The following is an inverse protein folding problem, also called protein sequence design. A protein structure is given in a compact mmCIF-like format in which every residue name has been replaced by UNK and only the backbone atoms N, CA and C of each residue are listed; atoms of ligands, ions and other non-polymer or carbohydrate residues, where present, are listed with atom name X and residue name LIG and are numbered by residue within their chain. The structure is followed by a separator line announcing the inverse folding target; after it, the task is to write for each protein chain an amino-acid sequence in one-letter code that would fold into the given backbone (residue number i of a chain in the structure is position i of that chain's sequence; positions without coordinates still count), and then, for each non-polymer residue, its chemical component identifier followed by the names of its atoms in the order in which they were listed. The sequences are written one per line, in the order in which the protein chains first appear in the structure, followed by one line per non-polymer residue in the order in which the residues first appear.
data_IF_794550336554
#
_entry.id   IF_794550336554
#
_cell.length_a   1.000
_cell.length_b   1.000
_cell.length_c   1.000
_cell.angle_alpha   90.00
_cell.angle_beta   90.00
_cell.angle_gamma   90.00
#
_symmetry.space_group_name_H-M   'P 1'
#
loop_
_entity.id
_entity.type
_entity.pdbx_description
1 polymer ?
#
# COMPACT_ATOMS: atom_id res chain seq x y z
N UNK A 1 12.65 -15.36 -4.42
CA UNK A 1 11.80 -16.30 -3.14
C UNK A 1 10.74 -15.67 -3.01
N UNK A 2 10.05 -16.73 -1.87
CA UNK A 2 8.37 -16.68 -2.04
C UNK A 2 8.19 -15.21 -1.53
N UNK A 3 7.16 -14.55 -1.70
CA UNK A 3 6.60 -12.84 -1.43
C UNK A 3 6.33 -13.03 0.50
N UNK A 4 6.92 -12.73 1.33
CA UNK A 4 6.28 -12.37 2.75
C UNK A 4 4.94 -12.26 2.92
N UNK A 5 4.14 -12.80 3.71
CA UNK A 5 2.69 -12.33 3.53
C UNK A 5 2.31 -11.08 4.25
N UNK A 6 3.41 -9.91 5.12
CA UNK A 6 3.12 -8.57 5.01
C UNK A 6 3.77 -7.98 3.84
N UNK A 7 4.49 -8.62 2.95
CA UNK A 7 4.25 -7.56 1.69
C UNK A 7 3.64 -7.87 0.76
N UNK A 8 2.82 -9.13 0.66
CA UNK A 8 1.52 -9.40 -0.02
C UNK A 8 0.65 -8.71 0.33
N UNK A 9 0.21 -8.35 1.58
CA UNK A 9 -0.73 -7.41 2.28
C UNK A 9 -0.37 -5.97 1.66
N UNK A 10 0.90 -5.25 2.05
CA UNK A 10 1.61 -4.06 1.70
C UNK A 10 1.35 -4.02 -0.21
N UNK A 11 1.40 -5.24 -1.06
CA UNK A 11 1.08 -5.17 -2.47
C UNK A 11 -0.21 -4.41 -2.88
N UNK A 12 -1.21 -4.90 -2.04
CA UNK A 12 -2.59 -4.46 -2.02
C UNK A 12 -3.17 -2.96 -1.90
N UNK A 13 -3.47 -2.84 -3.09
CA UNK A 13 -3.65 -1.27 -3.22
C UNK A 13 -5.12 -0.66 -2.06
N UNK A 14 -5.82 -1.42 -2.07
CA UNK A 14 -7.17 -1.15 -1.21
C UNK A 14 -7.53 -2.42 -0.57
N UNK A 15 -7.91 -1.27 1.12
CA UNK A 15 -8.20 -2.24 2.10
C UNK A 15 -9.71 -2.26 2.31
N UNK A 16 -10.28 -3.22 2.42
CA UNK A 16 -11.58 -2.99 3.23
C UNK A 16 -11.86 -3.60 4.57
N UNK A 17 -12.69 -2.62 5.83
CA UNK A 17 -12.77 -3.02 6.66
C UNK A 17 -13.82 -3.10 7.10
N UNK A 18 -14.13 -4.23 8.10
CA UNK A 18 -15.54 -4.27 8.38
C UNK A 18 -15.63 -4.21 9.78
N UNK A 19 -16.38 -4.30 10.45
CA UNK A 19 -16.85 -3.82 11.88
C UNK A 19 -16.63 -5.35 12.83
N UNK A 20 -16.94 -6.33 12.04
CA UNK A 20 -16.81 -7.65 12.83
C UNK A 20 -16.15 -8.96 11.88
N UNK A 21 -15.64 -9.62 12.69
CA UNK A 21 -14.81 -11.11 12.07
C UNK A 21 -15.87 -12.02 10.93
N UNK A 22 -17.34 -11.97 11.49
CA UNK A 22 -17.94 -12.86 11.14
C UNK A 22 -18.13 -11.96 9.36
N UNK A 23 -18.07 -10.94 9.42
CA UNK A 23 -18.68 -9.62 7.92
C UNK A 23 -17.95 -10.20 7.10
N UNK A 24 -16.75 -10.84 7.39
CA UNK A 24 -15.53 -10.79 6.37
C UNK A 24 -15.95 -11.78 5.21
N UNK A 25 -16.04 -13.28 5.88
CA UNK A 25 -16.06 -14.20 5.12
C UNK A 25 -16.86 -13.79 3.96
N UNK A 26 -18.53 -13.49 4.10
CA UNK A 26 -19.53 -13.38 2.94
C UNK A 26 -18.98 -11.90 2.22
N UNK A 27 -18.99 -10.64 2.89
CA UNK A 27 -17.98 -9.55 1.68
C UNK A 27 -17.09 -10.14 0.96
N UNK A 28 -16.03 -10.46 1.77
CA UNK A 28 -14.91 -11.10 0.47
C UNK A 28 -15.48 -12.27 -0.42
N UNK A 29 -15.99 -12.98 -0.17
CA UNK A 29 -16.63 -14.24 -0.71
C UNK A 29 -17.51 -13.74 -2.26
N UNK A 30 -18.24 -12.41 -1.80
CA UNK A 30 -18.84 -11.58 -3.41
C UNK A 30 -18.00 -10.83 -3.89
N UNK A 31 -16.75 -10.46 -3.44
CA UNK A 31 -15.69 -9.82 -4.22
C UNK A 31 -14.94 -10.67 -5.04
N UNK A 32 -14.79 -12.17 -4.67
CA UNK A 32 -14.29 -13.28 -5.45
C UNK A 32 -12.87 -13.07 -4.48
N UNK A 33 -12.71 -12.91 -3.44
CA UNK A 33 -11.35 -12.85 -2.15
C UNK A 33 -11.41 -14.49 -2.11
N UNK A 34 -10.57 -14.88 -2.25
CA UNK A 34 -10.26 -16.53 -1.90
C UNK A 34 -9.79 -16.79 -0.61
N UNK A 35 -7.98 -16.33 -1.00
CA UNK A 35 -6.79 -16.20 -0.66
C UNK A 35 -7.20 -15.99 1.10
N UNK A 36 -6.43 -16.69 1.49
CA UNK A 36 -6.26 -16.02 3.72
C UNK A 36 -5.07 -16.02 3.92
N UNK A 37 -4.54 -15.09 4.69
CA UNK A 37 -3.72 -14.78 5.43
C UNK A 37 -4.17 -14.88 7.02
N UNK A 38 -3.39 -15.35 7.82
CA UNK A 38 -3.59 -15.21 9.21
C UNK A 38 -2.87 -13.88 9.80
N UNK A 39 -3.10 -13.46 10.57
CA UNK A 39 -2.41 -12.30 10.69
C UNK A 39 -1.34 -12.56 11.97
N UNK A 40 -1.10 -13.70 12.56
CA UNK A 40 -0.13 -14.71 13.20
C UNK A 40 1.05 -14.72 12.04
N UNK A 41 0.69 -14.43 10.93
CA UNK A 41 1.73 -14.66 9.62
C UNK A 41 2.22 -13.64 9.28
N UNK A 42 1.81 -12.25 9.90
CA UNK A 42 2.29 -11.40 9.17
C UNK A 42 2.79 -10.35 10.48
N UNK A 43 4.23 -9.67 10.08
CA UNK A 43 4.88 -9.50 11.07
C UNK A 43 4.47 -7.94 11.37
N UNK A 44 4.24 -7.67 12.96
CA UNK A 44 3.58 -6.37 13.47
C UNK A 44 2.32 -6.39 13.28
N UNK A 45 1.70 -7.56 12.96
CA UNK A 45 0.08 -7.53 13.31
C UNK A 45 -0.74 -8.57 14.04
N UNK A 46 -1.73 -8.27 14.89
CA UNK A 46 -2.16 -8.83 16.00
C UNK A 46 -2.72 -10.28 15.30
N UNK A 47 -2.62 -11.09 16.42
CA UNK A 47 -2.78 -12.86 16.28
C UNK A 47 -4.26 -12.84 15.72
N UNK A 48 -5.31 -12.14 15.83
CA UNK A 48 -6.41 -12.24 15.74
C UNK A 48 -7.10 -11.91 14.97
N UNK A 49 -6.07 -10.86 13.76
CA UNK A 49 -7.11 -10.47 11.80
C UNK A 49 -7.09 -11.65 11.51
N UNK A 50 -7.62 -11.28 10.38
CA UNK A 50 -7.92 -12.40 9.29
C UNK A 50 -7.84 -11.56 7.73
N UNK A 51 -7.21 -12.01 7.13
CA UNK A 51 -6.95 -10.81 5.32
C UNK A 51 -7.71 -12.15 4.37
N UNK A 52 -8.51 -11.69 4.19
CA UNK A 52 -9.03 -12.10 2.69
C UNK A 52 -8.21 -11.13 1.59
N UNK A 53 -7.55 -11.97 0.72
CA UNK A 53 -7.18 -11.44 -0.38
C UNK A 53 -7.60 -11.78 -1.93
N UNK A 54 -7.93 -10.48 -2.42
CA UNK A 54 -8.63 -10.77 -3.94
C UNK A 54 -7.57 -9.79 -4.66
N UNK A 55 -8.00 -10.25 -6.49
CA UNK A 55 -7.36 -9.42 -7.35
C UNK A 55 -9.28 -8.82 -8.27
N UNK A 56 -8.82 -7.49 -8.97
CA UNK A 56 -10.29 -7.31 -9.53
C UNK A 56 -9.37 -7.04 -11.05
N UNK A 57 -9.75 -7.85 -11.73
CA UNK A 57 -9.36 -6.95 -13.51
C UNK A 57 -10.35 -5.72 -13.79
N UNK A 58 -9.51 -4.86 -14.65
CA UNK A 58 -9.84 -3.90 -15.13
C UNK A 58 -9.90 -4.04 -16.86
N UNK A 59 -10.36 -3.06 -17.53
CA UNK A 59 -10.22 -3.04 -19.05
C UNK A 59 -8.55 -2.50 -19.27
N UNK A 60 -7.62 -3.06 -20.44
CA UNK A 60 -6.27 -2.92 -20.35
C UNK A 60 -5.39 -3.63 -19.33
N UNK A 61 -5.86 -4.72 -19.07
CA UNK A 61 -5.42 -5.44 -18.38
C UNK A 61 -4.58 -5.04 -16.68
N UNK A 62 -4.66 -4.18 -16.09
CA UNK A 62 -4.90 -3.74 -15.23
C UNK A 62 -5.41 -4.48 -13.71
N UNK A 63 -4.16 -4.50 -12.89
CA UNK A 63 -5.59 -5.35 -11.83
C UNK A 63 -5.10 -4.68 -10.47
N UNK A 64 -6.09 -4.53 -9.67
CA UNK A 64 -6.40 -4.06 -8.45
C UNK A 64 -6.16 -4.87 -7.14
N UNK A 65 -5.19 -5.62 -6.70
CA UNK A 65 -5.01 -6.02 -5.59
C UNK A 65 -5.74 -6.01 -3.89
N UNK A 66 -6.33 -6.08 -3.41
CA UNK A 66 -7.37 -5.51 -2.14
C UNK A 66 -7.40 -6.88 -1.42
N UNK A 67 -7.58 -6.40 -0.28
CA UNK A 67 -7.57 -7.39 1.18
C UNK A 67 -8.90 -6.79 1.66
N UNK A 68 -9.62 -7.85 2.03
CA UNK A 68 -10.69 -7.70 3.17
C UNK A 68 -10.55 -8.24 4.44
N UNK A 69 -10.40 -7.40 5.81
CA UNK A 69 -10.32 -7.80 7.04
C UNK A 69 -11.24 -6.77 8.10
N UNK A 70 -11.00 -6.77 9.37
CA UNK A 70 -12.21 -6.89 10.49
C UNK A 70 -11.16 -6.08 11.44
N UNK A 71 -12.21 -5.66 12.28
CA UNK A 71 -11.55 -5.05 14.11
C UNK A 71 -11.93 -5.90 14.42
N UNK A 72 -10.96 -6.53 15.43
CA UNK A 72 -11.68 -7.83 16.47
C UNK A 72 -12.67 -7.56 17.37
N UNK A 73 -13.21 -6.26 17.39
CA UNK A 73 -14.11 -6.01 18.29
C UNK A 73 -15.38 -4.92 17.56
N UNK A 74 -16.67 -5.09 17.72
CA UNK A 74 -17.34 -3.86 17.28
C UNK A 74 -16.98 -2.44 18.25
N UNK A 75 -17.58 -1.43 17.22
CA UNK A 75 -17.53 0.04 18.47
C UNK A 75 -16.22 0.48 17.94
N UNK A 76 -16.75 2.09 18.30
CA UNK A 76 -15.94 3.37 17.78
C UNK A 76 -14.37 3.13 18.52
N UNK A 77 -14.17 2.66 19.81
CA UNK A 77 -12.48 2.74 20.11
C UNK A 77 -11.97 1.52 19.65
N UNK A 78 -12.57 0.14 19.82
CA UNK A 78 -11.73 -0.79 19.07
C UNK A 78 -11.54 -0.73 18.07
N UNK A 79 -12.33 -0.49 16.93
CA UNK A 79 -11.93 -0.20 15.58
C UNK A 79 -11.27 0.55 15.62
N UNK A 80 -11.73 1.85 15.98
CA UNK A 80 -10.27 2.89 15.89
C UNK A 80 -8.79 2.53 15.77
N UNK A 81 -8.69 1.83 17.38
CA UNK A 81 -7.24 1.28 17.66
C UNK A 81 -6.75 -0.11 16.66
N UNK A 82 -7.41 -0.82 16.19
CA UNK A 82 -7.62 -1.65 15.24
C UNK A 82 -7.19 -1.43 13.85
N UNK A 83 -8.17 -0.62 13.06
CA UNK A 83 -7.84 -0.02 11.98
C UNK A 83 -6.81 0.80 12.12
N UNK A 84 -6.30 1.59 13.08
CA UNK A 84 -5.28 2.76 12.72
C UNK A 84 -3.84 1.90 12.58
N UNK A 85 -3.94 0.78 13.76
CA UNK A 85 -2.33 0.22 13.79
C UNK A 85 -2.70 -0.81 12.54
N UNK A 86 -3.16 -1.57 11.96
CA UNK A 86 -3.20 -1.87 10.85
C UNK A 86 -3.11 -1.52 9.87
N UNK A 87 -3.66 -0.13 9.11
CA UNK A 87 -3.42 1.09 8.36
C UNK A 87 -1.66 1.39 8.47
N UNK A 88 -1.35 1.78 9.77
CA UNK A 88 0.19 2.12 9.90
C UNK A 88 1.14 0.88 9.38
N UNK A 89 0.88 -0.58 9.89
CA UNK A 89 2.04 -1.67 9.37
C UNK A 89 1.48 -1.64 8.08
N UNK A 90 0.43 -1.96 7.37
CA UNK A 90 0.16 -2.12 6.15
C UNK A 90 0.09 -1.38 4.64
N UNK A 91 -0.09 0.05 5.36
CA UNK A 91 0.19 1.37 4.37
C UNK A 91 -0.30 0.89 3.61
N UNK A 92 -2.02 1.09 3.37
CA UNK A 92 -3.01 0.87 2.20
C UNK A 92 -3.05 2.13 1.56
N UNK A 93 -3.46 2.28 -0.06
CA UNK A 93 -3.21 3.64 -0.44
C UNK A 93 -4.94 4.14 -0.26
N UNK A 94 -5.64 3.14 -0.44
CA UNK A 94 -7.24 3.24 -0.37
C UNK A 94 -7.44 2.53 0.69
N UNK A 95 -8.66 3.13 1.25
CA UNK A 95 -9.56 2.27 2.55
C UNK A 95 -11.73 2.25 2.05
N UNK A 96 -11.98 1.61 2.36
CA UNK A 96 -13.36 1.25 2.56
C UNK A 96 -13.92 0.73 3.73
N UNK A 97 -14.87 1.49 4.55
CA UNK A 97 -15.69 0.60 5.40
C UNK A 97 -16.54 0.05 4.83
N UNK A 98 -16.68 -1.03 5.19
CA UNK A 98 -18.40 -2.08 5.24
C UNK A 98 -18.93 -3.04 6.46
N UNK A 99 -19.73 -3.16 5.66
CA UNK A 99 -20.57 -4.25 7.10
C UNK A 99 -22.11 -4.07 6.97
N UNK A 100 -22.72 -3.76 8.00
CA UNK A 100 -24.31 -3.29 8.10
C UNK A 100 -24.47 -2.14 8.99
N UNK A 101 -25.69 -1.70 8.68
CA UNK A 101 -26.10 -0.27 9.76
C UNK A 101 -27.93 -0.74 9.80
N UNK A 102 -28.65 0.08 10.57
CA UNK A 102 -29.60 0.39 11.16
C UNK A 102 -30.27 1.29 9.97
N UNK A 103 -31.09 1.43 9.07
CA UNK A 103 -31.86 1.99 8.17
C UNK A 103 -32.85 3.09 8.68
N UNK A 104 -32.83 4.68 7.88
CA UNK A 104 -34.03 5.72 8.43
C UNK A 104 -34.91 5.18 7.16
N UNK A 105 -35.90 4.41 7.97
CA UNK A 105 -37.16 3.83 7.39
C UNK A 105 -38.05 4.83 6.70
N UNK A 106 -37.92 6.58 7.85
CA UNK A 106 -38.95 7.69 7.32
C UNK A 106 -38.27 8.42 6.04
N UNK A 107 -37.25 7.70 5.38
CA UNK A 107 -36.61 8.77 4.50
C UNK A 107 -36.70 7.69 3.36
N UNK A 108 -37.40 6.37 3.17
CA UNK A 108 -37.45 5.37 2.26
C UNK A 108 -36.37 4.59 2.10
N UNK A 109 -36.09 4.32 3.13
CA UNK A 109 -34.53 3.68 3.14
C UNK A 109 -35.24 2.05 3.66
N UNK A 110 -34.91 1.05 3.03
CA UNK A 110 -35.57 -0.59 3.36
C UNK A 110 -34.59 -1.20 3.64
N UNK A 111 -34.81 -2.67 4.07
CA UNK A 111 -33.67 -4.22 4.65
C UNK A 111 -33.19 -4.44 3.09
N UNK A 112 -31.74 -4.39 3.46
CA UNK A 112 -31.22 -5.41 2.14
C UNK A 112 -30.54 -3.46 1.24
N UNK A 113 -31.68 -2.81 0.92
CA UNK A 113 -30.68 -1.63 0.27
C UNK A 113 -29.50 -0.99 1.15
N UNK A 114 -29.13 -0.49 0.42
CA UNK A 114 -26.87 -0.27 0.60
C UNK A 114 -27.32 0.98 1.05
N UNK A 115 -26.66 1.65 1.92
CA UNK A 115 -26.56 3.21 2.16
C UNK A 115 -24.84 3.02 1.60
N UNK A 116 -24.73 4.17 0.64
CA UNK A 116 -23.44 4.49 0.54
C UNK A 116 -23.17 5.91 0.88
N UNK A 117 -22.11 6.15 1.91
CA UNK A 117 -21.60 7.41 2.50
C UNK A 117 -20.35 7.84 3.00
N UNK A 118 -20.00 9.60 2.53
CA UNK A 118 -18.53 9.86 3.08
C UNK A 118 -18.48 10.75 3.88
N UNK A 119 -19.65 10.63 4.86
CA UNK A 119 -19.43 11.51 6.02
C UNK A 119 -20.57 11.18 7.65
N UNK A 120 -20.17 11.10 8.44
CA UNK A 120 -20.84 10.53 9.57
C UNK A 120 -20.55 12.06 10.99
N UNK A 121 -21.14 10.98 12.00
CA UNK A 121 -20.62 12.04 12.94
C UNK A 121 -21.10 10.67 14.19
N UNK A 122 -20.80 11.24 15.18
CA UNK A 122 -20.55 10.36 16.90
C UNK A 122 -21.88 10.60 17.65
N UNK A 123 -22.57 9.64 18.43
CA UNK A 123 -23.16 9.81 19.36
C UNK A 123 -23.27 10.54 20.45
N UNK A 124 -21.69 10.08 21.01
CA UNK A 124 -21.02 10.13 21.98
C UNK A 124 -20.18 11.17 22.20
N UNK A 125 -19.94 11.99 21.23
CA UNK A 125 -19.24 13.57 21.28
C UNK A 125 -20.22 14.35 21.98
N UNK A 126 -19.70 14.95 22.87
CA UNK A 126 -20.09 15.79 23.69
C UNK A 126 -19.51 16.08 25.23
N UNK A 127 -20.71 16.73 25.90
CA UNK A 127 -20.71 17.03 27.23
C UNK A 127 -21.88 16.59 28.39
N UNK A 128 -21.64 16.22 29.21
CA UNK A 128 -22.51 16.27 30.38
C UNK A 128 -22.87 17.28 31.18
N UNK A 129 -24.13 17.98 31.36
CA UNK A 129 -24.09 19.54 32.06
C UNK A 129 -25.71 19.41 33.03
N UNK A 130 -24.85 19.78 34.01
CA UNK A 130 -26.86 19.99 34.94
C UNK A 130 -27.60 20.98 34.64
N UNK A 131 -28.35 20.70 34.18
CA UNK A 131 -30.06 21.42 33.93
C UNK A 131 -31.52 21.59 34.52
N UNK A 132 -31.02 22.50 35.31
CA UNK A 132 -32.27 22.51 36.72
C UNK A 132 -32.21 20.82 37.72
N UNK A 133 -31.13 20.87 38.27
CA UNK A 133 -30.78 19.51 39.08
C UNK A 133 -30.97 18.38 38.44
N UNK A 134 -31.14 18.20 36.86
CA UNK A 134 -30.85 16.69 36.24
C UNK A 134 -29.52 17.06 35.12
N UNK A 135 -29.00 15.42 35.19
CA UNK A 135 -27.84 15.32 34.39
C UNK A 135 -28.31 15.43 32.69
N UNK A 136 -28.01 16.11 32.15
CA UNK A 136 -28.30 15.73 31.05
C UNK A 136 -27.00 15.92 29.94
N UNK A 137 -27.03 14.90 28.80
CA UNK A 137 -26.09 15.09 27.89
C UNK A 137 -26.35 15.88 26.82
N UNK A 138 -25.19 16.95 26.05
CA UNK A 138 -25.21 17.40 25.55
C UNK A 138 -24.95 17.10 24.39
N UNK A 139 -24.76 16.67 23.03
CA UNK A 139 -24.50 16.41 22.47
C UNK A 139 -23.73 16.96 21.53
N UNK A 140 -22.17 16.89 20.95
CA UNK A 140 -21.66 17.58 19.73
C UNK A 140 -21.74 17.10 18.38
N UNK A 141 -22.63 17.24 17.63
CA UNK A 141 -22.33 16.18 16.62
C UNK A 141 -21.58 16.67 15.50
N UNK A 142 -20.49 16.69 15.83
CA UNK A 142 -19.76 16.96 14.53
C UNK A 142 -19.25 16.16 13.60
N UNK A 143 -19.55 16.67 12.10
CA UNK A 143 -19.42 16.25 11.31
C UNK A 143 -18.40 15.55 10.78
N UNK A 144 -17.62 14.20 10.53
CA UNK A 144 -16.64 14.33 9.64
C UNK A 144 -16.62 13.91 8.44
N UNK A 145 -16.33 14.55 7.57
CA UNK A 145 -16.51 14.29 6.09
C UNK A 145 -14.92 14.03 5.98
N UNK A 146 -14.78 12.76 4.20
CA UNK A 146 -14.10 12.61 3.53
C UNK A 146 -14.34 12.43 2.08
N UNK A 147 -15.08 13.92 1.72
CA UNK A 147 -15.44 13.70 -0.14
C UNK A 147 -15.12 13.07 -0.71
N UNK A 148 -16.36 11.54 -1.53
CA UNK A 148 -15.41 10.59 -2.39
C UNK A 148 -16.05 10.95 -4.01
N UNK A 149 -15.33 11.28 -5.05
CA UNK A 149 -15.87 12.35 -6.13
C UNK A 149 -16.71 10.92 -6.94
N UNK A 150 -17.65 11.36 -7.31
CA UNK A 150 -18.84 10.02 -7.95
C UNK A 150 -19.49 9.49 -6.80
N UNK A 151 -18.97 8.93 -5.86
CA UNK A 151 -20.12 8.46 -5.04
C UNK A 151 -21.53 8.92 -4.83
N UNK A 152 -21.87 10.14 -5.05
CA UNK A 152 -23.41 10.54 -5.17
C UNK A 152 -24.17 10.00 -6.57
N UNK A 153 -23.30 10.48 -7.80
CA UNK A 153 -23.84 10.01 -8.85
C UNK A 153 -23.67 8.91 -9.04
N UNK A 154 -23.19 7.65 -8.41
CA UNK A 154 -22.88 5.96 -8.54
C UNK A 154 -24.03 5.96 -7.72
N UNK A 155 -24.71 6.43 -6.77
CA UNK A 155 -25.61 5.82 -6.21
C UNK A 155 -27.00 6.29 -6.39
N UNK A 156 -27.16 7.65 -7.06
CA UNK A 156 -28.51 7.64 -7.99
C UNK A 156 -28.30 6.91 -8.99
N UNK A 157 -27.94 6.14 -9.73
CA UNK A 157 -27.71 5.11 -10.64
C UNK A 157 -29.13 3.87 -10.34
N UNK A 158 -29.32 3.41 -9.39
CA UNK A 158 -29.49 2.59 -8.52
C UNK A 158 -30.80 2.56 -7.62
N UNK A 159 -31.81 1.80 -7.74
CA UNK A 159 -33.08 2.11 -6.63
C UNK A 159 -32.64 1.40 -5.32
N UNK A 160 -32.45 0.58 -4.69
CA UNK A 160 -31.59 -0.11 -3.84
C UNK A 160 -29.80 0.64 -2.91
N UNK A 161 -29.65 1.62 -3.70
CA UNK A 161 -28.57 2.33 -3.17
C UNK A 161 -28.69 3.92 -2.86
N UNK A 162 -28.36 4.22 -1.41
CA UNK A 162 -28.34 5.71 -1.07
C UNK A 162 -27.66 6.28 -0.96
N UNK A 163 -27.67 7.35 -1.32
CA UNK A 163 -26.62 7.96 -0.46
C UNK A 163 -26.94 9.00 0.53
N UNK A 164 -26.21 9.01 1.77
CA UNK A 164 -26.18 9.13 3.08
C UNK A 164 -25.49 9.96 4.08
N UNK A 165 -25.76 10.38 4.98
CA UNK A 165 -24.93 10.47 6.32
C UNK A 165 -25.05 9.59 7.44
N UNK A 166 -24.15 8.83 7.93
CA UNK A 166 -23.91 8.01 9.16
C UNK A 166 -23.48 8.73 10.55
N UNK A 167 -24.34 7.78 11.05
CA UNK A 167 -24.62 8.29 12.69
C UNK A 167 -24.25 7.02 13.54
N UNK A 168 -22.71 7.19 14.07
CA UNK A 168 -22.26 6.44 15.13
C UNK A 168 -22.22 5.94 16.58
N UNK A 169 -22.57 4.77 16.90
CA UNK A 169 -22.49 5.18 18.11
C UNK A 169 -21.39 3.80 19.06
N UNK A 170 -21.38 3.73 20.24
CA UNK A 170 -20.87 2.43 20.63
C UNK A 170 -21.04 1.52 21.30
N UNK A 171 -23.20 1.92 21.03
CA UNK A 171 -23.63 0.40 21.23
C UNK A 171 -24.41 0.41 20.62
N UNK A 172 -25.32 -0.51 19.84
CA UNK A 172 -26.67 -1.29 19.23
C UNK A 172 -27.99 -0.63 20.00
N UNK A 173 -28.66 0.47 19.33
CA UNK A 173 -29.90 0.81 19.70
C UNK A 173 -30.96 0.26 19.21
N UNK A 174 -32.35 0.40 19.76
CA UNK A 174 -33.57 0.19 19.73
C UNK A 174 -34.37 0.89 19.23
N UNK A 175 -33.53 2.45 19.39
CA UNK A 175 -34.39 3.54 19.90
C UNK A 175 -33.70 4.34 18.23
N UNK A 176 -33.24 3.75 17.25
CA UNK A 176 -33.18 4.63 16.13
C UNK A 176 -33.77 5.77 15.41
N UNK A 177 -35.13 5.26 15.16
CA UNK A 177 -35.93 6.17 14.99
C UNK A 177 -36.02 7.11 15.37
N UNK A 178 -36.09 7.47 16.90
CA UNK A 178 -35.99 8.91 17.95
C UNK A 178 -34.55 9.81 17.64
N UNK A 179 -33.65 8.86 17.15
CA UNK A 179 -32.20 9.54 16.71
C UNK A 179 -32.38 10.16 15.41
N UNK A 180 -32.56 9.56 14.44
CA UNK A 180 -32.87 10.22 13.62
C UNK A 180 -33.62 11.46 13.03
N UNK A 181 -34.81 11.18 13.85
CA UNK A 181 -35.75 12.68 14.06
C UNK A 181 -35.06 13.62 14.67
N UNK A 182 -34.01 13.29 15.60
CA UNK A 182 -33.64 14.48 16.48
C UNK A 182 -32.55 14.95 15.22
N UNK A 183 -31.26 14.14 14.73
CA UNK A 183 -30.57 14.71 13.52
C UNK A 183 -31.09 15.32 12.90
N UNK A 184 -32.59 14.50 12.00
CA UNK A 184 -32.85 15.28 11.20
C UNK A 184 -33.03 16.68 11.00
N UNK A 185 -33.92 16.97 12.47
CA UNK A 185 -34.68 18.37 12.97
C UNK A 185 -33.07 19.26 13.50
N UNK A 186 -32.13 18.93 14.12
CA UNK A 186 -31.26 19.42 14.29
C UNK A 186 -30.32 19.67 13.64
N UNK A 187 -29.12 18.98 13.27
CA UNK A 187 -27.90 19.20 12.22
C UNK A 187 -28.48 18.72 10.75
N UNK A 188 -29.05 17.36 10.40
CA UNK A 188 -29.05 17.46 8.77
C UNK A 188 -29.90 16.33 8.74
N UNK A 189 -30.93 16.73 7.01
CA UNK A 189 -32.19 16.12 6.33
C UNK A 189 -31.06 14.67 6.02
N UNK A 190 -29.57 14.39 6.11
CA UNK A 190 -29.25 13.54 5.29
C UNK A 190 -28.75 12.14 5.67
N UNK A 191 -29.03 12.27 7.17
CA UNK A 191 -28.73 10.96 7.82
C UNK A 191 -30.07 9.77 7.32
N UNK A 192 -29.00 8.74 7.22
CA UNK A 192 -29.55 7.57 6.49
C UNK A 192 -28.93 6.47 7.35
N UNK A 193 -28.66 6.35 8.21
CA UNK A 193 -28.05 5.09 8.63
C UNK A 193 -27.15 5.21 9.63
N UNK A 194 -27.58 4.43 10.89
CA UNK A 194 -27.38 4.55 12.18
C UNK A 194 -26.28 3.32 12.86
N UNK A 195 -24.79 2.79 13.01
CA UNK A 195 -23.87 1.88 13.19
C UNK A 195 -22.81 2.54 14.20
N UNK A 196 -21.73 1.45 14.24
CA UNK A 196 -20.89 1.99 15.31
C UNK A 196 -19.16 2.64 14.82
N UNK A 197 -19.13 2.60 13.98
CA UNK A 197 -17.39 2.76 13.30
C UNK A 197 -17.70 3.60 12.48
N UNK A 198 -18.13 4.04 11.21
CA UNK A 198 -18.40 5.27 10.23
C UNK A 198 -17.47 6.25 10.38
N UNK A 199 -18.08 7.02 11.63
CA UNK A 199 -17.19 8.47 12.19
C UNK A 199 -15.93 7.95 12.80
N UNK A 200 -15.46 6.67 13.36
CA UNK A 200 -14.13 6.90 13.61
C UNK A 200 -13.31 6.68 13.08
N UNK A 201 -13.84 5.58 11.59
CA UNK A 201 -13.13 5.56 10.09
C UNK A 201 -12.66 6.42 9.33
N UNK A 202 -14.00 7.52 9.01
CA UNK A 202 -13.50 8.88 8.18
C UNK A 202 -12.68 9.60 9.48
N UNK A 203 -12.76 9.87 10.70
CA UNK A 203 -11.65 10.29 11.22
C UNK A 203 -10.43 9.80 11.37
N UNK A 204 -10.41 8.28 11.08
CA UNK A 204 -8.44 7.79 10.79
C UNK A 204 -8.37 8.31 9.64
N UNK A 205 -8.78 8.17 8.55
CA UNK A 205 -8.79 8.18 7.30
C UNK A 205 -8.30 9.73 7.08
N UNK A 206 -9.13 10.83 7.31
CA UNK A 206 -8.70 12.34 6.90
C UNK A 206 -7.68 12.81 8.47
N UNK A 207 -7.11 12.00 9.33
CA UNK A 207 -6.27 12.70 10.30
C UNK A 207 -4.72 11.86 9.74
N UNK A 208 -4.71 11.07 9.37
CA UNK A 208 -3.72 9.94 8.70
C UNK A 208 -2.66 10.55 7.71
N UNK A 209 -2.03 11.81 8.34
CA UNK A 209 -1.27 12.89 7.60
C UNK A 209 0.11 11.84 6.94
N UNK A 210 0.29 11.04 7.51
CA UNK A 210 1.57 9.75 7.93
C UNK A 210 1.69 8.99 6.57
N UNK A 211 0.21 8.38 6.78
CA UNK A 211 -0.23 6.96 5.40
C UNK A 211 -0.97 7.63 4.60
N UNK A 212 -1.02 8.95 4.14
CA UNK A 212 -1.99 9.11 2.68
C UNK A 212 -2.71 8.29 2.31
N UNK A 213 -3.70 7.58 3.52
CA UNK A 213 -4.83 6.59 3.17
C UNK A 213 -6.03 7.85 2.74
N UNK A 214 -6.53 7.30 1.42
CA UNK A 214 -7.25 8.27 0.65
C UNK A 214 -8.40 7.04 1.41
N UNK A 215 -9.82 8.02 1.66
CA UNK A 215 -10.86 6.82 2.28
C UNK A 215 -12.04 7.11 0.52
N UNK A 216 -12.40 5.87 0.16
CA UNK A 216 -13.11 5.84 -0.75
C UNK A 216 -14.83 5.45 -0.41
N UNK A 217 -14.97 5.58 1.19
CA UNK A 217 -16.63 5.79 1.29
C UNK A 217 -16.90 4.63 2.23
N UNK A 218 -17.81 4.90 2.66
CA UNK A 218 -18.68 3.88 3.75
C UNK A 218 -19.74 3.37 2.96
N UNK A 219 -19.78 1.75 3.05
CA UNK A 219 -20.68 1.32 2.39
C UNK A 219 -21.38 0.16 3.14
N UNK A 220 -22.41 0.48 3.29
CA UNK A 220 -23.36 -0.92 4.77
C UNK A 220 -24.78 -1.16 4.26
N UNK A 221 -24.88 -2.68 4.47
CA UNK A 221 -26.41 -2.94 3.89
C UNK A 221 -26.97 -2.97 4.79
N UNK A 222 -28.42 -2.64 5.27
CA UNK A 222 -29.14 -2.17 5.62
C UNK A 222 -29.63 -3.63 6.64
N UNK A 223 -29.70 -4.18 7.41
CA UNK A 223 -29.91 -5.16 8.52
C UNK A 223 -30.59 -5.22 9.40
N UNK A 224 -31.13 -4.15 9.91
CA UNK A 224 -32.53 -3.61 10.57
C UNK A 224 -32.86 -1.95 10.36
N UNK A 225 -33.76 -1.98 11.00
CA UNK A 225 -34.48 -0.54 11.16
C UNK A 225 -34.11 0.39 12.39
N UNK A 226 -33.46 -0.31 12.92
CA UNK A 226 -32.95 0.08 15.04
C UNK A 226 -34.67 0.12 15.54
N UNK A 227 -35.67 -0.77 15.34
CA UNK A 227 -36.61 -0.80 16.43
C UNK A 227 -36.69 -1.89 16.99
N UNK A 228 -38.03 -2.10 17.25
CA UNK A 228 -37.92 -3.75 18.35
C UNK A 228 -38.39 -4.73 17.58
N UNK A 229 -38.35 -4.89 16.22
CA UNK A 229 -38.38 -5.89 15.51
C UNK A 229 -37.17 -6.25 15.28
N UNK A 230 -36.21 -5.56 15.65
CA UNK A 230 -34.79 -6.06 15.23
C UNK A 230 -34.49 -7.80 15.35
N UNK A 231 -33.49 -8.15 14.58
CA UNK A 231 -33.16 -9.63 14.68
C UNK A 231 -34.09 -10.56 14.45
N UNK A 232 -35.24 -10.58 14.10
CA UNK A 232 -36.02 -11.91 13.66
C UNK A 232 -35.81 -12.91 12.95
N UNK A 233 -34.61 -12.34 11.91
CA UNK A 233 -34.41 -13.31 10.81
C UNK A 233 -32.84 -13.12 10.24
N UNK A 234 -31.70 -13.95 10.86
CA UNK A 234 -31.04 -14.36 10.46
C UNK A 234 -30.69 -13.91 9.09
N UNK A 235 -31.45 -14.70 8.35
CA UNK A 235 -31.38 -14.64 6.73
C UNK A 235 -31.25 -12.85 6.27
N UNK A 236 -31.95 -12.01 6.61
CA UNK A 236 -31.51 -10.76 6.31
C UNK A 236 -30.13 -10.07 6.67
N UNK A 237 -29.29 -10.44 7.90
CA UNK A 237 -28.26 -9.84 8.11
C UNK A 237 -27.25 -10.28 7.11
N UNK A 238 -27.48 -11.99 6.31
CA UNK A 238 -26.12 -12.25 5.78
C UNK A 238 -26.95 -11.66 4.26
N UNK A 239 -27.77 -11.82 3.81
CA UNK A 239 -28.31 -10.77 2.61
C UNK A 239 -27.97 -9.36 2.43
N UNK A 240 -28.12 -8.75 3.49
CA UNK A 240 -27.71 -7.49 3.44
C UNK A 240 -26.28 -7.08 3.33
N UNK A 241 -24.96 -7.74 4.03
CA UNK A 241 -24.10 -8.15 3.49
C UNK A 241 -23.55 -8.53 2.19
N UNK A 242 -24.39 -9.74 1.82
CA UNK A 242 -24.27 -9.97 0.29
C UNK A 242 -24.74 -8.55 -0.62
N UNK A 243 -25.58 -8.15 -0.27
CA UNK A 243 -26.01 -6.55 -1.07
C UNK A 243 -24.52 -5.85 -1.09
N UNK A 244 -24.28 -5.87 0.21
CA UNK A 244 -23.11 -4.79 0.19
C UNK A 244 -21.68 -5.24 -0.31
N UNK A 245 -21.61 -6.37 -0.34
CA UNK A 245 -20.48 -7.30 -1.02
C UNK A 245 -20.80 -6.83 -2.93
N UNK A 246 -22.02 -6.88 -3.25
CA UNK A 246 -21.98 -6.92 -4.63
C UNK A 246 -21.99 -5.04 -5.16
N UNK A 247 -22.28 -4.22 -4.10
CA UNK A 247 -22.60 -2.58 -4.38
C UNK A 247 -20.83 -2.13 -4.41
N UNK A 248 -19.86 -2.96 -2.97
CA UNK A 248 -18.72 -2.40 -3.22
C UNK A 248 -17.65 -2.93 -4.29
N UNK A 249 -18.43 -4.72 -5.02
CA UNK A 249 -17.34 -4.94 -5.62
C UNK A 249 -18.16 -3.61 -7.59
N UNK A 250 -19.15 -3.05 -7.38
CA UNK A 250 -19.30 -2.08 -8.25
C UNK A 250 -18.67 -1.06 -8.34
N UNK A 251 -18.95 -0.43 -7.09
CA UNK A 251 -17.96 0.70 -6.85
C UNK A 251 -16.59 0.74 -6.82
N UNK A 252 -16.11 -0.35 -6.43
CA UNK A 252 -13.97 -0.13 -6.73
C UNK A 252 -14.38 -0.38 -8.02
N UNK A 253 -15.11 -1.03 -9.04
CA UNK A 253 -14.69 -1.17 -10.39
C UNK A 253 -14.94 0.59 -11.28
N UNK A 254 -16.34 1.13 -10.75
CA UNK A 254 -16.49 2.53 -10.96
C UNK A 254 -15.09 3.36 -10.51
N UNK A 255 -15.13 3.49 -9.49
CA UNK A 255 -13.58 4.37 -8.98
C UNK A 255 -12.70 4.09 -9.26
N UNK A 256 -12.41 2.81 -9.86
CA UNK A 256 -10.60 2.43 -10.53
C UNK A 256 -10.52 2.47 -11.83
N UNK A 257 -12.01 2.67 -12.39
CA UNK A 257 -11.83 2.41 -13.85
C UNK A 257 -11.16 3.56 -14.51
N UNK A 258 -10.84 4.77 -13.91
CA UNK A 258 -10.05 6.17 -14.31
C UNK A 258 -9.10 6.27 -13.90
N UNK A 259 -8.79 5.90 -12.33
CA UNK A 259 -8.31 6.07 -11.83
C UNK A 259 -6.93 5.53 -11.39
N UNK A 260 -5.59 6.25 -11.11
CA UNK A 260 -4.43 5.48 -11.46
C UNK A 260 -3.88 5.10 -9.77
N UNK A 261 -3.32 3.94 -9.66
CA UNK A 261 -3.19 3.46 -8.60
C UNK A 261 -1.71 2.29 -8.48
N UNK A 262 -1.38 2.61 -9.08
CA UNK A 262 0.05 1.62 -9.42
C UNK A 262 1.32 2.79 -7.92
N UNK A 263 1.94 2.23 -7.01
CA UNK A 263 2.57 2.72 -6.48
C UNK A 263 3.73 3.63 -7.52
N UNK A 264 4.30 4.79 -7.45
CA UNK A 264 5.56 5.29 -8.04
C UNK A 264 6.48 4.92 -7.22
N UNK A 265 7.37 3.90 -7.78
CA UNK A 265 8.12 3.20 -7.07
C UNK A 265 9.28 4.58 -7.25
N UNK A 266 9.24 5.80 -7.61
CA UNK A 266 9.95 6.96 -7.19
C UNK A 266 9.99 7.61 -6.20
N UNK A 267 9.14 7.06 -5.58
CA UNK A 267 8.83 7.67 -4.42
C UNK A 267 9.79 6.63 -3.12
N UNK A 268 9.83 5.65 -3.73
CA UNK A 268 10.77 4.66 -2.74
C UNK A 268 12.18 5.17 -2.18
N UNK A 269 12.48 4.49 -0.91
CA UNK A 269 14.18 4.66 -0.82
C UNK A 269 15.05 4.48 -1.56
N UNK A 270 14.58 2.89 -2.26
CA UNK A 270 15.65 2.48 -3.42
C UNK A 270 15.86 3.37 -4.40
N UNK A 271 14.74 3.98 -5.12
CA UNK A 271 14.70 4.48 -6.26
C UNK A 271 15.18 6.27 -6.05
N UNK A 272 15.20 6.94 -5.02
CA UNK A 272 16.42 7.60 -4.27
C UNK A 272 17.04 7.57 -4.24
N UNK A 273 17.80 6.57 -3.75
CA UNK A 273 19.35 6.23 -3.62
C UNK A 273 19.91 5.40 -5.19
N UNK A 274 19.33 4.95 -6.00
CA UNK A 274 19.60 4.59 -7.54
C UNK A 274 19.93 6.03 -8.37
N UNK A 275 18.58 6.75 -8.40
CA UNK A 275 18.93 8.17 -8.72
C UNK A 275 20.46 9.08 -8.42
N UNK A 276 20.24 8.67 -7.32
CA UNK A 276 21.94 9.79 -6.60
C UNK A 276 23.03 8.65 -6.96
N UNK A 277 22.78 7.35 -7.44
CA UNK A 277 24.05 6.94 -7.68
C UNK A 277 24.23 6.59 -9.50
N UNK A 278 22.94 6.62 -9.72
CA UNK A 278 23.33 6.70 -11.50
C UNK A 278 23.82 8.03 -11.89
N UNK A 279 23.19 9.29 -11.32
CA UNK A 279 24.04 10.95 -11.50
C UNK A 279 25.50 10.79 -11.28
N UNK A 280 26.05 10.55 -9.52
CA UNK A 280 26.37 10.39 -9.45
C UNK A 280 28.21 9.22 -9.44
N UNK A 281 28.05 8.40 -9.94
CA UNK A 281 28.37 7.14 -10.32
C UNK A 281 28.59 6.91 -11.87
N UNK A 282 27.02 6.22 -12.11
CA UNK A 282 27.34 5.20 -13.81
C UNK A 282 27.22 5.95 -14.97
N UNK A 283 26.62 7.01 -14.73
CA UNK A 283 27.02 8.31 -15.57
C UNK A 283 27.87 9.04 -15.94
N UNK A 284 28.85 9.40 -14.21
CA UNK A 284 30.10 9.79 -14.74
C UNK A 284 30.87 8.64 -15.50
N UNK A 285 30.77 7.71 -14.66
CA UNK A 285 31.52 6.74 -15.56
C UNK A 285 31.65 6.12 -17.15
N UNK A 286 30.27 5.92 -17.20
CA UNK A 286 29.79 5.53 -19.21
C UNK A 286 30.32 6.83 -19.57
N UNK A 287 30.31 8.14 -19.57
CA UNK A 287 31.00 9.20 -20.06
C UNK A 287 31.84 9.44 -20.40
N UNK A 288 32.55 9.14 -18.88
CA UNK A 288 34.57 9.13 -19.45
C UNK A 288 34.92 8.27 -19.86
N UNK A 289 34.08 6.69 -20.11
CA UNK A 289 35.21 5.83 -21.17
C UNK A 289 34.40 5.97 -22.65
N UNK A 290 33.40 6.67 -22.62
CA UNK A 290 32.37 7.29 -24.00
C UNK A 290 33.93 8.43 -24.18
N UNK A 291 34.12 9.46 -23.37
CA UNK A 291 35.34 10.09 -23.74
C UNK A 291 36.45 9.43 -24.40
N UNK A 292 37.11 8.56 -24.26
CA UNK A 292 38.07 7.78 -24.06
C UNK A 292 39.16 8.15 -23.08
N UNK A 293 38.35 8.96 -22.28
CA UNK A 293 39.32 8.90 -20.50
C UNK A 293 40.25 7.73 -19.87
N UNK A 294 41.04 7.91 -19.41
CA UNK A 294 41.90 6.94 -19.11
C UNK A 294 41.64 6.23 -17.80
N UNK A 295 41.45 4.91 -17.94
CA UNK A 295 41.00 4.14 -17.08
C UNK A 295 42.64 3.49 -16.21
N UNK A 296 43.17 3.70 -14.93
CA UNK A 296 43.66 3.34 -14.37
C UNK A 296 43.50 1.94 -13.39
N UNK A 297 44.56 0.86 -14.20
CA UNK A 297 44.29 -0.37 -12.98
C UNK A 297 45.23 -0.76 -12.36
N UNK A 298 45.31 -0.89 -11.27
CA UNK A 298 46.63 -1.18 -10.39
C UNK A 298 46.65 -2.86 -11.11
N UNK A 299 47.96 -2.65 -11.26
CA UNK A 299 48.56 -3.98 -12.37
C UNK A 299 49.16 -4.87 -10.49
N UNK A 300 48.39 -6.11 -10.52
CA UNK A 300 48.70 -7.19 -9.81
C UNK A 300 49.93 -7.38 -10.70
N UNK A 301 51.13 -7.21 -9.90
CA UNK A 301 53.06 -7.67 -10.26
C UNK A 301 53.28 -7.04 -11.83
N UNK A 302 54.73 -6.48 -11.39
CA UNK A 302 55.65 -5.53 -12.30
C UNK A 302 56.09 -6.21 -13.22
N UNK A 303 55.30 -7.28 -14.00
CA UNK A 303 56.08 -8.21 -14.90
C UNK A 303 55.08 -8.43 -15.58
N UNK A 304 54.08 -7.96 -16.32
CA UNK A 304 52.82 -8.44 -16.90
C UNK A 304 52.95 -7.63 -18.26
N UNK A 305 53.08 -8.24 -19.46
CA UNK A 305 53.85 -7.37 -20.58
C UNK A 305 52.37 -7.56 -21.43
N UNK A 306 51.32 -7.43 -21.12
CA UNK A 306 50.01 -7.37 -21.38
C UNK A 306 49.68 -6.15 -22.10
N UNK A 307 48.93 -5.45 -22.43
CA UNK A 307 48.23 -4.14 -22.62
C UNK A 307 46.97 -4.26 -21.68
N UNK A 308 47.37 -3.19 -21.14
CA UNK A 308 46.08 -2.75 -19.87
C UNK A 308 44.50 -2.32 -20.65
N UNK A 309 43.94 -3.03 -19.74
CA UNK A 309 42.72 -3.64 -20.11
C UNK A 309 41.99 -2.25 -20.95
N UNK A 310 41.15 -2.15 -21.88
CA UNK A 310 40.44 -1.01 -22.16
C UNK A 310 38.63 -1.30 -21.74
N UNK A 311 38.39 -1.14 -21.05
CA UNK A 311 37.05 -1.15 -20.52
C UNK A 311 36.38 -0.91 -21.49
N UNK A 312 34.87 -1.11 -21.75
CA UNK A 312 34.14 -0.68 -22.94
C UNK A 312 32.23 -0.63 -22.26
N UNK A 313 32.01 -1.44 -21.75
CA UNK A 313 31.30 -1.46 -20.79
C UNK A 313 31.32 -1.31 -19.73
N UNK A 314 29.72 -1.69 -18.49
CA UNK A 314 30.02 -1.20 -17.43
C UNK A 314 28.92 -2.05 -16.58
N UNK A 315 29.00 -2.99 -15.94
CA UNK A 315 28.17 -4.23 -14.77
C UNK A 315 28.19 -3.66 -13.42
N UNK A 316 26.51 -3.23 -12.99
CA UNK A 316 26.57 -3.42 -11.77
C UNK A 316 26.47 -4.38 -11.63
N UNK A 317 27.05 -4.95 -10.05
CA UNK A 317 26.29 -6.23 -9.64
C UNK A 317 25.33 -6.09 -8.41
N UNK A 318 23.68 -7.02 -8.35
CA UNK A 318 23.19 -6.39 -6.93
C UNK A 318 23.48 -7.82 -6.64
N UNK A 319 23.19 -7.91 -5.50
CA UNK A 319 23.58 -8.69 -4.38
C UNK A 319 23.14 -9.99 -4.02
N UNK A 320 23.64 -10.90 -4.08
CA UNK A 320 22.63 -12.17 -3.33
C UNK A 320 21.60 -12.12 -3.12
N UNK A 321 20.48 -12.35 -3.14
CA UNK A 321 19.31 -12.68 -2.42
C UNK A 321 18.65 -11.07 -2.55
N UNK A 322 18.85 -10.13 -3.09
CA UNK A 322 19.07 -8.57 -3.19
C UNK A 322 19.20 -8.14 -1.39
N UNK A 323 20.30 -9.13 -0.90
CA UNK A 323 20.84 -8.48 0.65
C UNK A 323 21.50 -7.38 0.67
N UNK A 324 21.05 -6.36 1.41
CA UNK A 324 21.45 -4.87 1.00
C UNK A 324 22.81 -4.79 1.86
N UNK A 325 23.13 -5.38 2.96
CA UNK A 325 24.76 -5.22 3.73
C UNK A 325 25.56 -6.76 3.37
N UNK A 326 25.20 -6.98 2.03
CA UNK A 326 26.36 -7.99 1.88
C UNK A 326 27.61 -7.76 0.72
N UNK A 327 27.40 -5.76 0.70
CA UNK A 327 28.49 -5.23 0.56
C UNK A 327 29.01 -4.72 1.32
N UNK A 328 28.90 -4.18 2.37
CA UNK A 328 29.15 -3.22 4.00
C UNK A 328 30.51 -2.99 4.21
N UNK A 329 31.19 -4.37 4.15
CA UNK A 329 32.63 -4.53 4.29
C UNK A 329 33.28 -4.25 3.13
N UNK A 330 34.40 -3.34 3.57
CA UNK A 330 35.45 -3.41 2.02
C UNK A 330 36.05 -4.80 2.52
N UNK A 331 36.05 -5.92 3.01
CA UNK A 331 37.19 -6.90 3.44
C UNK A 331 36.19 -7.47 2.64
N UNK A 332 34.96 -8.25 2.46
CA UNK A 332 34.02 -8.86 1.49
C UNK A 332 34.07 -7.96 -0.34
N UNK A 333 34.71 -7.18 -0.10
CA UNK A 333 34.79 -6.99 -1.61
C UNK A 333 35.70 -7.49 -1.97
N UNK A 334 37.02 -7.21 -1.65
CA UNK A 334 38.34 -7.96 -1.72
C UNK A 334 38.33 -9.39 -1.95
N UNK A 335 37.16 -9.58 -0.61
CA UNK A 335 37.54 -11.41 -1.31
C UNK A 335 36.76 -11.82 -2.29
N UNK A 336 35.24 -11.04 -2.79
CA UNK A 336 35.10 -11.50 -3.69
C UNK A 336 35.92 -10.76 -5.00
N UNK A 337 36.57 -9.67 -4.69
CA UNK A 337 37.57 -9.35 -6.20
C UNK A 337 38.91 -10.75 -6.44
N UNK A 338 39.14 -11.09 -5.50
CA UNK A 338 40.11 -11.84 -5.50
C UNK A 338 39.74 -13.09 -5.87
N UNK A 339 38.69 -13.48 -5.07
CA UNK A 339 38.05 -15.09 -5.67
C UNK A 339 37.75 -14.80 -7.43
N UNK A 340 36.99 -13.80 -7.90
CA UNK A 340 36.58 -13.70 -9.23
C UNK A 340 37.67 -13.19 -10.32
N UNK A 341 38.69 -12.74 -9.64
CA UNK A 341 40.46 -12.51 -10.64
C UNK A 341 39.93 -10.83 -10.92
N UNK A 342 39.07 -10.15 -9.99
CA UNK A 342 39.11 -8.76 -10.56
C UNK A 342 40.02 -7.79 -10.01
N UNK A 343 40.44 -6.78 -10.97
CA UNK A 343 41.66 -6.04 -10.70
C UNK A 343 40.71 -4.34 -10.46
N UNK A 344 41.59 -3.78 -9.07
CA UNK A 344 41.46 -2.52 -8.63
C UNK A 344 41.56 -1.47 -10.33
N UNK A 345 40.12 -0.49 -10.33
CA UNK A 345 39.97 0.33 -11.50
C UNK A 345 40.01 1.75 -11.13
N UNK A 346 40.37 2.71 -11.69
CA UNK A 346 40.12 4.24 -11.48
C UNK A 346 40.29 4.76 -12.80
N UNK A 347 38.38 5.11 -12.55
CA UNK A 347 38.20 6.01 -14.05
C UNK A 347 38.36 7.65 -13.88
N UNK A 348 38.35 8.58 -14.79
CA UNK A 348 38.76 9.82 -14.69
C UNK A 348 39.79 10.05 -14.07
N UNK A 349 39.67 11.88 -14.09
CA UNK A 349 40.84 12.43 -13.79
C UNK A 349 40.75 13.08 -12.43
N UNK A 350 41.66 13.86 -12.24
CA UNK A 350 41.95 14.72 -10.81
C UNK A 350 40.45 14.52 -9.52
N UNK A 351 39.77 15.48 -9.28
CA UNK A 351 38.89 15.27 -8.38
C UNK A 351 37.73 14.34 -8.87
N UNK A 352 38.01 14.27 -9.73
CA UNK A 352 36.69 13.13 -10.60
C UNK A 352 36.87 11.91 -10.53
N UNK A 353 37.92 11.33 -9.92
CA UNK A 353 37.83 9.93 -9.68
C UNK A 353 37.12 8.59 -9.31
N UNK A 354 36.29 7.67 -10.07
CA UNK A 354 35.83 6.93 -9.00
C UNK A 354 36.27 5.25 -9.34
N UNK A 355 36.02 4.68 -8.51
CA UNK A 355 36.59 3.11 -8.18
C UNK A 355 35.97 2.07 -8.69
N UNK A 356 35.89 1.51 -9.14
CA UNK A 356 35.26 0.41 -9.98
C UNK A 356 36.55 -1.21 -9.66
N UNK A 357 36.14 -1.89 -10.30
CA UNK A 357 36.78 -3.46 -10.67
C UNK A 357 36.69 -3.31 -11.89
N UNK A 358 37.34 -4.01 -12.35
CA UNK A 358 37.94 -4.29 -14.28
C UNK A 358 38.07 -5.92 -14.23
N UNK A 359 37.07 -6.25 -15.58
CA UNK A 359 37.16 -7.84 -15.45
C UNK A 359 36.90 -7.91 -17.27
N UNK A 360 38.22 -8.23 -17.89
CA UNK A 360 38.36 -8.05 -19.73
C UNK A 360 38.00 -7.00 -19.63
N UNK A 361 36.51 -6.66 -20.93
CA UNK A 361 36.34 -5.35 -21.19
C UNK A 361 35.07 -4.86 -20.60
N UNK A 362 34.93 -4.87 -19.36
CA UNK A 362 34.20 -4.80 -18.40
C UNK A 362 34.55 -3.83 -17.24
N UNK A 363 34.15 -2.65 -16.56
CA UNK A 363 34.29 -2.44 -15.53
C UNK A 363 32.65 -3.07 -14.59
N UNK A 364 33.23 -3.84 -13.62
CA UNK A 364 32.55 -3.78 -12.30
C UNK A 364 32.17 -3.28 -11.22
N UNK A 365 31.04 -2.78 -10.89
CA UNK A 365 30.51 -2.25 -9.63
C UNK A 365 29.96 -3.01 -8.72
N UNK A 366 30.17 -2.71 -7.11
CA UNK A 366 29.15 -3.49 -6.44
C UNK A 366 28.60 -2.40 -5.47
N UNK A 367 27.29 -1.53 -5.36
CA UNK A 367 26.62 -0.83 -5.21
C UNK A 367 26.69 -0.80 -3.64
N UNK A 368 27.75 0.14 -3.27
CA UNK A 368 27.80 -0.07 -1.69
C UNK A 368 26.65 0.74 -1.25
N UNK A 369 26.33 1.85 -1.73
CA UNK A 369 25.69 2.78 -1.18
C UNK A 369 23.72 1.99 -0.71
N UNK A 370 23.61 0.77 -1.14
CA UNK A 370 22.41 -0.08 -1.01
C UNK A 370 22.46 -0.32 0.54
N UNK A 371 23.78 -0.71 1.29
CA UNK A 371 23.85 -0.50 2.69
C UNK A 371 22.93 0.81 3.56
N UNK A 372 23.30 2.12 2.99
CA UNK A 372 22.07 2.76 3.23
C UNK A 372 20.14 2.83 3.29
N UNK A 373 20.24 1.31 3.13
CA UNK A 373 18.62 0.46 2.62
C UNK A 373 18.26 -0.31 3.95
N UNK A 374 19.71 -0.23 4.66
CA UNK A 374 19.40 -1.57 5.59
C UNK A 374 18.44 -1.61 6.84
N UNK A 375 18.43 -0.07 7.19
CA UNK A 375 17.34 0.53 8.50
C UNK A 375 15.75 0.76 7.67
N UNK A 376 15.54 0.64 6.59
CA UNK A 376 14.08 1.01 5.61
C UNK A 376 13.37 -0.35 5.85
N UNK A 377 11.95 0.10 5.61
CA UNK A 377 10.91 -0.95 5.38
C UNK A 377 11.29 -1.90 4.49
N UNK A 378 11.54 -2.86 4.59
CA UNK A 378 12.14 -4.23 3.60
C UNK A 378 13.27 -3.98 3.06
N UNK A 379 14.32 -3.72 2.70
CA UNK A 379 15.75 -3.78 2.73
C UNK A 379 15.67 -4.22 1.36
N UNK A 380 15.45 -5.83 1.48
CA UNK A 380 15.90 -6.45 -0.17
C UNK A 380 14.55 -6.02 -1.10
N UNK A 381 13.12 -5.76 -1.06
CA UNK A 381 12.63 -4.78 -2.02
C UNK A 381 12.89 -3.90 -2.16
N UNK A 382 13.85 -2.46 -1.34
CA UNK A 382 14.34 -1.47 -1.71
C UNK A 382 15.61 -1.79 -2.74
N UNK A 383 16.07 -3.02 -2.69
CA UNK A 383 17.56 -3.19 -3.34
C UNK A 383 16.82 -3.47 -4.66
N UNK A 384 15.93 -4.19 -5.41
CA UNK A 384 14.91 -4.64 -6.09
C UNK A 384 14.25 -3.59 -6.70
N UNK A 385 13.92 -2.19 -6.37
CA UNK A 385 13.52 -0.66 -6.73
C UNK A 385 14.58 -0.40 -7.03
N UNK A 386 15.71 -0.32 -6.40
CA UNK A 386 16.93 0.19 -6.85
C UNK A 386 17.59 -0.17 -8.55
N UNK A 387 17.49 -1.58 -8.60
CA UNK A 387 17.61 -1.99 -9.69
C UNK A 387 16.47 -2.13 -11.22
N UNK A 388 15.45 -1.57 -10.56
CA UNK A 388 14.83 -1.36 -11.70
C UNK A 388 14.65 0.08 -12.30
N UNK A 389 15.02 0.67 -11.16
CA UNK A 389 14.65 2.09 -11.43
C UNK A 389 15.86 2.29 -12.13
N UNK A 390 17.33 1.87 -11.93
CA UNK A 390 18.11 2.06 -12.86
C UNK A 390 18.74 1.50 -14.32
N UNK A 391 17.81 0.23 -14.34
CA UNK A 391 17.09 -0.63 -15.79
C UNK A 391 16.56 0.09 -16.25
N UNK A 392 15.69 1.25 -16.30
CA UNK A 392 14.77 2.30 -16.59
C UNK A 392 15.61 3.62 -17.56
N UNK A 393 17.36 3.95 -16.83
CA UNK A 393 17.75 4.75 -17.32
C UNK A 393 18.23 4.99 -18.93
N UNK A 394 18.73 5.75 -19.24
CA UNK A 394 19.12 5.93 -20.80
C UNK A 394 20.36 4.90 -21.01
N UNK A 395 21.52 4.80 -20.11
CA UNK A 395 22.56 3.84 -20.35
C UNK A 395 22.48 2.22 -19.98
N UNK A 396 21.42 2.01 -19.58
CA UNK A 396 20.80 0.13 -19.20
C UNK A 396 20.13 0.44 -20.45
N UNK A 397 19.29 1.19 -21.74
CA UNK A 397 18.33 0.48 -22.40
C UNK A 397 19.59 0.26 -23.68
N UNK A 398 19.26 -0.60 -24.13
CA UNK A 398 19.41 -0.65 -25.70
C UNK A 398 18.95 -0.16 -26.88
N UNK A 399 19.74 0.48 -27.44
CA UNK A 399 19.68 1.17 -28.79
C UNK A 399 20.17 0.55 -30.13
N UNK A 400 19.28 0.16 -30.74
CA UNK A 400 18.54 -0.26 -32.08
C UNK A 400 20.57 -1.23 -32.73
N UNK A 401 20.89 -2.38 -32.43
CA UNK A 401 22.26 -2.65 -32.83
C UNK A 401 23.45 -2.81 -32.19
N UNK A 402 23.13 -2.26 -31.17
CA UNK A 402 24.39 -1.76 -30.00
C UNK A 402 23.46 -2.33 -28.47
N UNK A 403 24.71 -3.13 -28.20
CA UNK A 403 24.83 -3.28 -26.53
C UNK A 403 24.58 -2.07 -25.49
N UNK A 404 23.97 -1.94 -24.48
CA UNK A 404 23.97 -1.21 -23.74
C UNK A 404 25.35 -1.11 -23.16
N UNK A 405 25.33 0.31 -22.86
CA UNK A 405 26.79 0.70 -22.47
C UNK A 405 27.23 0.42 -20.40
N UNK A 406 25.79 0.34 -19.88
CA UNK A 406 26.01 -0.39 -18.40
C UNK A 406 25.02 -1.50 -18.60
N UNK A 407 24.85 -2.38 -18.14
CA UNK A 407 24.26 -3.82 -17.24
C UNK A 407 23.65 -3.75 -16.27
N UNK A 408 22.74 -3.98 -15.68
CA UNK A 408 22.60 -4.56 -14.13
C UNK A 408 22.74 -5.69 -13.95
N UNK A 409 23.14 -6.36 -13.71
CA UNK A 409 23.25 -7.61 -12.84
C UNK A 409 22.96 -8.65 -11.88
N UNK A 410 22.03 -9.29 -11.92
CA UNK A 410 21.71 -10.44 -10.78
C UNK A 410 23.18 -10.86 -10.00
N UNK A 411 23.58 -11.54 -9.43
CA UNK A 411 24.46 -11.93 -8.61
C UNK A 411 24.61 -13.24 -9.19
N UNK A 412 23.79 -14.04 -10.01
CA UNK A 412 23.74 -15.47 -10.74
C UNK A 412 24.24 -15.55 -11.85
N UNK A 413 23.74 -13.98 -12.33
CA UNK A 413 24.44 -13.56 -13.69
C UNK A 413 25.81 -13.13 -13.54
N UNK A 414 26.51 -12.60 -12.71
CA UNK A 414 27.26 -12.66 -12.39
C UNK A 414 28.63 -13.65 -12.41
N UNK A 415 28.28 -14.47 -11.56
CA UNK A 415 28.97 -15.72 -11.25
C UNK A 415 29.07 -16.42 -12.68
N UNK A 416 27.85 -16.58 -13.35
CA UNK A 416 27.73 -17.36 -14.73
C UNK A 416 29.32 -16.63 -15.66
N UNK A 417 29.13 -15.71 -15.83
CA UNK A 417 29.47 -14.81 -16.53
C UNK A 417 31.29 -14.62 -15.98
N UNK A 418 31.65 -14.45 -14.42
CA UNK A 418 33.14 -14.45 -14.21
C UNK A 418 33.63 -16.01 -14.05
N UNK A 419 32.65 -16.82 -14.20
CA UNK A 419 32.99 -18.67 -14.39
C UNK A 419 33.41 -18.98 -16.19
N UNK A 420 32.99 -18.28 -16.92
CA UNK A 420 33.13 -18.27 -18.20
C UNK A 420 34.22 -17.52 -18.65
N UNK A 421 35.02 -16.38 -18.37
CA UNK A 421 35.90 -15.61 -18.56
C UNK A 421 37.20 -15.41 -18.09
#
# INVERSE_FOLDING_TARGET
MAETPLRRLRSCALAIFCGKPEEITIIATELGARERISGTAVDGVDNGHIFHIGKMEFVGGKKLGFYVTSSLRQGLVPFAIATGALISVLRPRFAIHAGVCAGNKKQGVRLMDVVCGDSAMSLEDGKWALKNDTLTFLPDYETVSSPVAGLIPFASTRDNVHYGFYVSGSAVREDAPAIFEKIELTITRKVLALEMEASAFLKLCSHSKHTNVLALGVLKGVSDLGDEDRGRDPEVYEEALRETGKVLKDWVRNCFSSMTWEPSEEAEPGAKLARTYYTNFVQRVVDALSAGLPVTVEAVQENSTAPAPRPTAVKIVMPPDDNVDYFAEQGQLEEIAGTYALQNAVVGQKSFKRTAYCKGENLVDFPRCLNGLCDTDEPAYQALVFRRFLEARPYFRRIEGRDAPAQVLTWGEFVQVSAGS
#
